data_IF_179054219366
#
_entry.id   IF_179054219366
#
_cell.length_a   1.000
_cell.length_b   1.000
_cell.length_c   1.000
_cell.angle_alpha   90.00
_cell.angle_beta   90.00
_cell.angle_gamma   90.00
#
_symmetry.space_group_name_H-M   'P 1'
#
loop_
_entity.id
_entity.type
_entity.pdbx_description
1 polymer ?
#
# COMPACT_ATOMS: atom_id res chain seq x y z
N UNK A 1 -27.49 73.98 -9.98
CA UNK A 1 -27.88 72.11 -10.01
C UNK A 1 -28.55 71.56 -11.43
N UNK A 2 -27.99 70.19 -11.10
CA UNK A 2 -27.77 69.53 -12.42
C UNK A 2 -26.88 68.86 -12.85
N UNK A 3 -26.19 68.34 -12.67
CA UNK A 3 -24.55 67.67 -13.25
C UNK A 3 -25.24 66.53 -14.49
N UNK A 4 -24.24 66.45 -16.06
CA UNK A 4 -24.87 65.38 -16.79
C UNK A 4 -23.24 64.65 -16.27
N UNK A 5 -23.64 63.49 -15.98
CA UNK A 5 -22.40 62.55 -16.56
C UNK A 5 -22.37 62.41 -17.65
N UNK A 6 -21.08 61.76 -18.28
CA UNK A 6 -21.15 61.39 -19.29
C UNK A 6 -20.19 60.27 -19.28
N UNK A 7 -20.70 59.47 -19.52
CA UNK A 7 -19.66 57.96 -19.13
C UNK A 7 -18.53 58.06 -20.33
N UNK A 8 -17.65 57.22 -19.84
CA UNK A 8 -16.42 56.80 -20.72
C UNK A 8 -16.33 55.78 -20.43
N UNK A 9 -16.73 54.99 -22.01
CA UNK A 9 -16.12 53.41 -21.88
C UNK A 9 -14.87 53.09 -22.23
N UNK A 10 -14.03 52.48 -21.07
CA UNK A 10 -12.60 52.32 -21.15
C UNK A 10 -12.79 51.33 -21.95
N UNK A 11 -12.06 50.70 -23.20
CA UNK A 11 -12.10 49.79 -23.75
C UNK A 11 -11.08 48.97 -22.94
N UNK A 12 -11.07 47.67 -22.15
CA UNK A 12 -9.98 47.09 -21.84
C UNK A 12 -9.29 45.68 -22.45
N UNK A 13 -8.64 45.56 -23.42
CA UNK A 13 -7.48 45.02 -24.13
C UNK A 13 -7.31 43.55 -23.45
N UNK A 14 -8.19 42.78 -22.86
CA UNK A 14 -8.26 41.61 -22.32
C UNK A 14 -7.36 40.71 -23.40
N UNK A 15 -5.34 41.46 -23.03
CA UNK A 15 -4.29 40.27 -23.49
C UNK A 15 -4.95 38.81 -23.15
N UNK A 16 -5.00 37.94 -23.86
CA UNK A 16 -5.40 36.68 -23.45
C UNK A 16 -4.08 36.31 -23.68
N UNK A 17 -2.86 35.77 -22.76
CA UNK A 17 -1.82 35.18 -22.69
C UNK A 17 -2.00 33.55 -22.85
N UNK A 18 -2.36 32.76 -24.08
CA UNK A 18 -2.09 31.80 -24.08
C UNK A 18 -0.95 31.14 -23.72
N UNK A 19 -1.35 30.75 -22.42
CA UNK A 19 0.23 29.83 -21.56
C UNK A 19 0.15 28.85 -22.40
N UNK A 20 1.27 28.55 -23.83
CA UNK A 20 1.82 27.40 -24.07
C UNK A 20 2.15 26.44 -23.02
N UNK A 21 1.23 25.23 -22.93
CA UNK A 21 2.13 24.39 -21.81
C UNK A 21 3.39 23.51 -22.70
N UNK A 22 4.14 23.99 -22.30
CA UNK A 22 5.70 23.35 -22.25
C UNK A 22 5.47 22.54 -21.13
N UNK A 23 5.70 21.23 -21.58
CA UNK A 23 5.69 19.98 -20.10
C UNK A 23 7.07 21.06 -19.71
N UNK A 24 6.88 20.95 -17.92
CA UNK A 24 7.89 21.66 -17.09
C UNK A 24 8.96 20.54 -16.46
N UNK A 25 9.87 20.60 -16.59
CA UNK A 25 11.12 19.68 -15.82
C UNK A 25 11.01 20.02 -14.27
N UNK A 26 10.12 18.91 -13.56
CA UNK A 26 10.35 18.90 -12.25
C UNK A 26 11.67 18.29 -11.81
N UNK A 27 12.44 18.64 -10.66
CA UNK A 27 13.77 18.22 -10.70
C UNK A 27 13.87 18.03 -9.16
N UNK A 28 14.30 17.24 -8.67
CA UNK A 28 14.54 16.47 -7.00
C UNK A 28 16.16 16.03 -6.87
N UNK A 29 16.07 16.11 -5.96
CA UNK A 29 17.85 16.00 -5.40
C UNK A 29 17.23 15.23 -4.03
N UNK A 30 17.54 13.60 -4.33
CA UNK A 30 17.77 12.53 -2.81
C UNK A 30 18.79 12.24 -2.83
N UNK A 31 19.33 12.60 -1.92
CA UNK A 31 20.57 11.90 -0.64
C UNK A 31 20.35 10.75 0.48
N UNK A 32 20.96 9.31 -0.14
CA UNK A 32 20.29 8.33 0.62
C UNK A 32 21.69 8.35 2.05
N UNK A 33 21.16 8.23 3.07
CA UNK A 33 22.29 8.44 3.98
C UNK A 33 21.96 7.69 5.27
N UNK A 34 23.09 7.14 6.13
CA UNK A 34 23.05 6.63 7.43
C UNK A 34 22.74 7.58 8.17
N UNK A 35 21.25 7.18 9.64
CA UNK A 35 20.47 8.06 10.15
C UNK A 35 20.77 7.55 11.40
N UNK A 36 21.26 8.21 12.39
CA UNK A 36 20.58 7.97 13.87
C UNK A 36 19.50 8.19 14.21
N UNK A 37 18.64 7.05 14.52
CA UNK A 37 16.96 7.61 14.75
C UNK A 37 16.29 6.61 16.14
N UNK A 38 15.69 6.94 16.74
CA UNK A 38 14.92 6.74 18.00
C UNK A 38 13.73 6.78 17.67
N UNK A 39 12.99 5.71 17.38
CA UNK A 39 11.29 5.65 16.94
C UNK A 39 10.43 5.56 18.46
N UNK A 40 11.37 4.05 18.90
CA UNK A 40 10.89 3.43 20.04
C UNK A 40 11.07 3.81 21.40
N UNK A 41 12.00 4.84 21.51
CA UNK A 41 12.66 5.17 22.47
C UNK A 41 14.24 4.09 22.55
N UNK A 42 14.17 3.68 21.72
CA UNK A 42 15.43 2.92 21.19
C UNK A 42 16.30 3.52 20.27
N UNK A 43 17.40 4.22 20.38
CA UNK A 43 18.32 4.67 19.62
C UNK A 43 19.30 3.36 18.76
N UNK A 44 18.99 3.77 17.54
CA UNK A 44 19.65 2.62 16.14
C UNK A 44 20.15 3.56 15.80
N UNK A 45 21.44 3.16 15.09
CA UNK A 45 22.61 3.65 14.03
C UNK A 45 22.81 3.15 12.57
N UNK A 46 21.74 2.18 11.99
CA UNK A 46 21.90 1.27 11.35
C UNK A 46 20.87 1.66 10.24
N UNK A 47 20.08 2.69 10.58
CA UNK A 47 18.97 3.35 9.93
C UNK A 47 19.56 4.11 8.72
N UNK A 48 18.38 4.27 7.59
CA UNK A 48 18.78 4.84 6.37
C UNK A 48 17.52 5.42 6.11
N UNK A 49 18.13 6.90 5.79
CA UNK A 49 17.09 8.03 5.60
C UNK A 49 17.45 8.62 4.22
N UNK A 50 16.68 9.34 3.49
CA UNK A 50 16.48 9.77 2.38
C UNK A 50 16.48 11.52 2.55
N UNK A 51 17.46 12.62 2.41
CA UNK A 51 16.95 13.85 2.53
C UNK A 51 17.10 14.13 4.25
N UNK A 52 17.26 13.00 5.21
CA UNK A 52 17.40 13.02 6.72
C UNK A 52 16.07 12.83 7.49
N UNK A 53 15.19 12.18 6.41
CA UNK A 53 13.77 11.93 7.19
C UNK A 53 13.31 10.02 6.72
N UNK A 54 12.64 9.68 7.51
CA UNK A 54 12.16 8.65 7.75
C UNK A 54 10.54 8.60 7.89
N UNK A 55 9.57 8.54 7.29
CA UNK A 55 9.78 8.06 5.76
C UNK A 55 10.23 9.68 4.55
N UNK A 56 10.52 9.17 3.63
CA UNK A 56 11.07 10.09 2.64
C UNK A 56 10.38 10.77 2.46
N UNK A 57 10.80 12.07 1.66
CA UNK A 57 9.87 13.14 1.12
C UNK A 57 8.79 12.65 0.60
N UNK A 58 7.63 13.28 0.13
CA UNK A 58 6.50 13.30 -1.27
C UNK A 58 7.34 13.91 -2.44
N UNK A 59 7.24 12.88 -3.35
CA UNK A 59 7.42 14.12 -4.81
C UNK A 59 5.93 14.20 -5.05
N UNK A 60 6.19 15.41 -5.67
CA UNK A 60 4.54 15.84 -6.50
C UNK A 60 5.48 16.09 -8.00
N UNK A 61 4.44 15.90 -8.89
CA UNK A 61 4.58 15.79 -10.52
C UNK A 61 2.75 16.20 -10.62
N UNK A 62 2.76 17.03 -12.12
CA UNK A 62 1.54 16.47 -12.69
C UNK A 62 1.69 15.81 -13.78
N UNK A 63 0.62 15.56 -14.17
CA UNK A 63 0.49 14.45 -15.38
C UNK A 63 0.85 15.43 -16.77
N UNK A 64 1.84 14.74 -17.40
CA UNK A 64 2.64 15.48 -18.77
C UNK A 64 3.81 16.46 -18.37
N UNK A 65 4.40 16.68 -16.84
CA UNK A 65 5.85 16.89 -16.63
C UNK A 65 6.79 16.31 -16.79
N UNK A 66 8.10 16.60 -16.91
CA UNK A 66 9.59 15.60 -16.96
C UNK A 66 9.97 15.31 -15.88
N UNK A 67 10.40 14.31 -15.61
CA UNK A 67 10.70 14.39 -14.27
C UNK A 67 11.97 13.84 -14.20
N UNK A 68 13.26 14.88 -13.65
CA UNK A 68 14.72 14.76 -13.62
C UNK A 68 15.01 14.52 -12.19
N UNK A 69 15.55 13.19 -11.63
CA UNK A 69 15.65 12.97 -9.84
C UNK A 69 16.86 12.49 -10.07
N UNK A 70 17.93 12.90 -9.39
CA UNK A 70 19.34 13.05 -8.82
C UNK A 70 19.03 12.32 -7.06
N UNK A 71 19.48 10.74 -7.55
CA UNK A 71 20.02 10.19 -6.51
C UNK A 71 21.26 9.74 -5.79
N UNK A 72 21.36 9.83 -4.97
CA UNK A 72 23.14 10.34 -4.43
C UNK A 72 23.21 9.12 -3.02
N UNK A 73 23.74 8.78 -3.26
CA UNK A 73 24.65 7.56 -2.44
C UNK A 73 25.30 7.80 -1.39
N UNK A 74 24.99 8.66 -0.37
CA UNK A 74 25.95 9.01 1.20
C UNK A 74 26.14 8.20 1.93
N UNK A 75 26.00 6.72 1.84
CA UNK A 75 25.99 5.40 2.73
C UNK A 75 27.21 4.87 2.29
N UNK A 76 28.01 4.53 3.26
CA UNK A 76 29.71 4.14 3.43
C UNK A 76 30.12 3.44 2.78
N UNK A 77 29.16 2.04 2.63
CA UNK A 77 29.82 1.04 2.62
C UNK A 77 28.42 0.14 1.68
N UNK A 78 27.48 0.82 1.49
CA UNK A 78 26.75 -0.03 0.99
C UNK A 78 26.09 0.57 -0.54
N UNK A 79 26.12 -0.47 -1.69
CA UNK A 79 25.70 0.52 -3.07
C UNK A 79 23.81 0.60 -2.36
N UNK A 80 23.08 1.15 -3.39
CA UNK A 80 22.16 1.78 -3.50
C UNK A 80 21.07 1.56 -4.33
N UNK A 81 20.02 1.41 -4.47
CA UNK A 81 19.08 1.84 -5.58
C UNK A 81 17.76 2.29 -5.45
N UNK A 82 16.98 2.87 -5.91
CA UNK A 82 15.62 3.45 -5.98
C UNK A 82 14.80 2.86 -7.17
N UNK A 83 13.74 2.39 -6.76
CA UNK A 83 12.63 2.25 -7.97
C UNK A 83 11.31 2.73 -7.40
N UNK A 84 11.07 3.01 -8.30
CA UNK A 84 9.61 3.80 -8.73
C UNK A 84 8.24 3.52 -8.90
N UNK A 85 8.02 3.44 -7.42
CA UNK A 85 7.08 1.31 -7.99
C UNK A 85 5.48 2.01 -8.52
N UNK A 86 5.18 1.36 -8.91
CA UNK A 86 3.79 1.73 -10.28
C UNK A 86 3.80 2.61 -11.15
N UNK A 87 4.65 3.13 -11.40
CA UNK A 87 5.34 4.44 -12.57
C UNK A 87 5.34 3.37 -13.90
N UNK A 88 4.82 4.20 -14.85
CA UNK A 88 4.86 3.94 -16.16
C UNK A 88 6.13 4.55 -17.27
N UNK A 89 7.36 3.70 -16.86
CA UNK A 89 8.73 4.46 -17.54
C UNK A 89 8.82 3.35 -18.23
N UNK A 90 10.13 3.89 -18.86
CA UNK A 90 11.34 2.98 -19.77
C UNK A 90 12.12 1.93 -18.92
N UNK A 91 12.03 0.65 -18.99
CA UNK A 91 12.96 -0.27 -18.00
C UNK A 91 14.47 0.67 -17.96
N UNK A 92 15.21 1.32 -18.48
CA UNK A 92 16.64 1.48 -17.67
C UNK A 92 16.37 2.62 -17.07
N UNK A 93 15.08 3.42 -16.39
CA UNK A 93 14.51 4.11 -15.45
C UNK A 93 14.25 3.53 -14.33
N UNK A 94 13.87 2.22 -14.47
CA UNK A 94 13.28 1.09 -13.36
C UNK A 94 13.37 1.23 -12.16
N UNK A 95 15.17 1.20 -11.69
CA UNK A 95 15.55 1.15 -10.82
C UNK A 95 16.14 0.03 -9.99
N UNK A 96 15.80 -0.96 -10.72
CA UNK A 96 16.05 -2.08 -10.01
C UNK A 96 17.56 -2.57 -10.36
N UNK A 97 18.33 -2.67 -8.85
CA UNK A 97 19.40 -3.08 -9.86
C UNK A 97 20.15 -4.40 -10.11
N UNK A 98 20.64 -4.86 -11.05
CA UNK A 98 21.28 -5.92 -11.48
C UNK A 98 19.91 -6.62 -12.33
N UNK A 99 19.12 -5.48 -12.85
CA UNK A 99 18.41 -6.53 -13.37
C UNK A 99 17.83 -5.02 -14.77
N UNK A 100 17.61 -3.98 -14.81
CA UNK A 100 17.70 -3.43 -15.71
C UNK A 100 18.07 -1.63 -15.55
N UNK A 101 19.08 -1.65 -13.88
CA UNK A 101 19.73 -0.33 -13.80
C UNK A 101 20.60 -1.06 -13.46
N UNK A 102 21.81 -0.42 -13.42
CA UNK A 102 23.21 -0.43 -12.35
C UNK A 102 22.34 0.32 -10.88
N UNK A 103 23.63 0.07 -9.86
CA UNK A 103 23.78 -0.04 -8.62
C UNK A 103 24.17 1.32 -8.78
N UNK A 104 23.77 2.65 -7.51
CA UNK A 104 24.59 3.58 -7.09
C UNK A 104 25.68 3.07 -5.90
N UNK A 105 26.59 3.09 -6.71
CA UNK A 105 27.88 2.63 -5.57
C UNK A 105 28.17 3.91 -4.51
N UNK A 106 28.88 3.62 -3.20
CA UNK A 106 29.06 4.79 -2.45
C UNK A 106 29.91 5.57 -2.93
N UNK A 107 29.43 7.38 -2.32
CA UNK A 107 30.08 8.74 -3.02
C UNK A 107 29.86 8.59 -4.10
N UNK A 108 28.62 7.97 -5.25
CA UNK A 108 27.98 8.24 -6.59
C UNK A 108 26.72 8.48 -6.46
N UNK A 109 26.19 8.99 -8.03
CA UNK A 109 24.84 9.57 -8.02
C UNK A 109 24.48 9.24 -9.74
N UNK A 110 22.79 8.95 -9.27
CA UNK A 110 22.38 8.77 -10.88
C UNK A 110 21.58 9.38 -10.79
N UNK A 111 21.43 9.89 -12.38
CA UNK A 111 20.15 10.92 -12.40
C UNK A 111 18.94 9.88 -13.49
N UNK A 112 17.71 9.83 -12.92
CA UNK A 112 16.39 9.35 -13.59
C UNK A 112 15.99 10.33 -14.28
N UNK A 113 15.55 10.38 -15.61
CA UNK A 113 14.57 10.82 -16.16
C UNK A 113 13.59 10.41 -17.11
N UNK A 114 12.26 10.72 -16.73
CA UNK A 114 11.21 9.90 -17.31
C UNK A 114 10.12 10.64 -17.53
N UNK A 115 9.09 10.70 -18.81
CA UNK A 115 8.21 11.78 -19.03
C UNK A 115 7.39 10.69 -17.65
N UNK A 116 6.06 11.75 -17.31
CA UNK A 116 4.72 11.89 -16.31
C UNK A 116 4.44 11.70 -17.68
N UNK A 117 3.34 10.32 -17.54
CA UNK A 117 1.99 10.17 -18.60
C UNK A 117 0.85 9.34 -17.83
N UNK A 118 0.71 9.29 -16.55
CA UNK A 118 -0.11 9.19 -15.63
C UNK A 118 -0.51 9.80 -14.33
N UNK A 119 -1.12 9.54 -13.68
CA UNK A 119 -1.44 10.30 -12.08
C UNK A 119 -1.95 9.27 -10.87
N UNK A 120 -2.02 9.72 -9.94
CA UNK A 120 -2.43 9.07 -8.95
C UNK A 120 -1.50 8.67 -7.86
N UNK A 121 -2.03 7.98 -7.01
CA UNK A 121 -0.98 8.05 -5.76
C UNK A 121 0.04 7.04 -5.48
N UNK A 122 1.58 6.80 -5.55
CA UNK A 122 2.50 6.08 -5.86
C UNK A 122 3.64 5.93 -4.66
N UNK A 123 4.46 5.26 -4.74
CA UNK A 123 5.76 5.30 -4.36
C UNK A 123 6.86 4.99 -4.79
N UNK A 124 8.30 5.17 -4.22
CA UNK A 124 9.44 5.18 -4.71
C UNK A 124 10.01 4.49 -3.04
N UNK A 125 11.07 3.45 -3.00
CA UNK A 125 11.57 2.77 -2.06
C UNK A 125 13.09 2.41 -2.49
N UNK A 126 13.83 1.61 -1.58
CA UNK A 126 15.05 0.61 -2.15
C UNK A 126 14.85 -0.53 -2.39
N UNK A 127 15.59 -0.98 -3.81
CA UNK A 127 15.26 -2.52 -4.35
C UNK A 127 16.53 -2.84 -4.66
N UNK A 128 17.26 -2.56 -3.28
CA UNK A 128 18.43 -3.35 -3.15
C UNK A 128 18.25 -3.57 -1.68
N UNK A 129 18.17 -5.47 -1.46
CA UNK A 129 18.33 -6.05 -0.37
C UNK A 129 17.33 -5.85 0.51
N UNK A 130 17.40 -5.42 1.54
CA UNK A 130 16.50 -5.38 2.79
C UNK A 130 16.72 -3.84 3.39
N UNK A 131 17.23 -2.63 2.40
CA UNK A 131 16.80 -1.11 2.77
C UNK A 131 15.62 -0.99 3.14
N UNK A 132 14.68 -1.11 2.17
CA UNK A 132 13.38 -0.26 2.37
C UNK A 132 13.10 -0.73 4.03
N UNK A 133 12.97 -1.65 4.61
CA UNK A 133 12.92 -1.82 6.30
C UNK A 133 14.30 -0.82 7.15
N UNK A 134 14.78 -0.26 6.50
CA UNK A 134 16.00 0.53 7.21
C UNK A 134 15.58 1.68 6.79
N UNK A 135 14.56 2.52 6.09
CA UNK A 135 13.83 3.53 6.29
C UNK A 135 13.81 3.98 4.56
N UNK A 136 14.50 2.84 3.46
CA UNK A 136 14.30 4.40 2.49
C UNK A 136 13.24 3.81 1.61
N UNK A 137 11.98 4.37 1.91
CA UNK A 137 10.71 4.55 1.16
C UNK A 137 10.37 5.77 1.77
N UNK A 138 9.34 6.24 0.04
CA UNK A 138 8.37 7.60 0.38
C UNK A 138 7.34 7.94 -0.71
N UNK A 139 6.49 8.68 0.01
CA UNK A 139 5.42 8.62 -1.62
C UNK A 139 5.44 9.72 -2.86
N UNK A 140 4.73 9.50 -3.86
CA UNK A 140 4.88 9.95 -4.84
C UNK A 140 3.29 10.12 -5.28
N UNK A 141 2.98 11.83 -5.12
CA UNK A 141 1.54 12.45 -5.58
C UNK A 141 1.82 12.78 -6.87
N UNK A 142 1.21 12.39 -8.16
CA UNK A 142 0.96 12.62 -9.28
C UNK A 142 -0.36 13.32 -9.63
N UNK A 143 -0.70 14.78 -9.57
CA UNK A 143 -1.58 15.61 -9.80
C UNK A 143 -2.35 15.18 -11.29
N UNK A 144 -3.29 14.92 -11.87
CA UNK A 144 -3.68 15.17 -13.00
C UNK A 144 -3.81 16.50 -13.82
N UNK A 145 -3.85 16.57 -15.27
CA UNK A 145 -3.92 17.86 -15.53
C UNK A 145 -5.45 18.73 -15.70
N UNK A 146 -6.15 17.66 -15.41
CA UNK A 146 -7.34 17.66 -14.84
C UNK A 146 -8.34 17.41 -13.81
N UNK A 147 -8.21 17.90 -12.92
CA UNK A 147 -8.65 17.63 -11.85
C UNK A 147 -10.59 17.02 -11.78
N UNK A 148 -11.02 16.15 -11.20
CA UNK A 148 -12.68 15.74 -11.44
C UNK A 148 -12.89 15.50 -9.90
N UNK A 149 -12.03 15.14 -9.14
CA UNK A 149 -12.49 14.53 -7.74
C UNK A 149 -12.64 15.96 -7.05
N UNK A 150 -13.57 16.06 -6.32
CA UNK A 150 -13.81 17.40 -5.30
C UNK A 150 -13.36 16.91 -4.12
N UNK A 151 -12.44 18.12 -3.50
CA UNK A 151 -12.13 18.05 -1.81
C UNK A 151 -11.66 19.30 -1.64
N UNK A 152 -11.65 19.53 -0.55
CA UNK A 152 -11.43 20.52 0.39
C UNK A 152 -9.41 20.55 1.04
N UNK A 153 -9.48 19.12 1.72
CA UNK A 153 -8.08 19.52 2.13
C UNK A 153 -7.68 18.28 1.45
N UNK A 154 -6.66 18.23 1.28
CA UNK A 154 -5.89 16.73 0.92
C UNK A 154 -4.30 16.00 1.95
N UNK A 155 -4.26 14.25 2.75
CA UNK A 155 -3.05 14.66 2.80
C UNK A 155 -2.57 13.17 2.52
N UNK A 156 -1.76 13.09 2.43
CA UNK A 156 -0.40 11.86 2.53
C UNK A 156 -0.10 11.05 3.56
N UNK A 157 -0.74 10.06 3.75
CA UNK A 157 -0.20 8.77 4.61
C UNK A 157 0.44 7.36 3.93
N UNK A 158 1.51 7.98 4.77
CA UNK A 158 2.56 6.85 4.44
C UNK A 158 2.61 5.30 5.33
N UNK A 159 2.01 4.40 5.45
CA UNK A 159 2.01 3.25 6.32
C UNK A 159 3.16 3.04 6.22
N UNK A 160 4.26 2.13 7.75
CA UNK A 160 4.88 1.71 7.46
C UNK A 160 4.94 0.53 9.31
N UNK A 161 5.98 -0.83 8.67
CA UNK A 161 6.67 -1.04 9.84
C UNK A 161 7.95 -0.84 10.36
N UNK A 162 8.16 -0.81 11.84
CA UNK A 162 9.31 -0.50 12.15
C UNK A 162 10.17 -1.76 13.46
N UNK A 163 11.29 -2.03 12.79
CA UNK A 163 12.12 -2.70 14.24
C UNK A 163 13.39 -2.00 14.94
N UNK A 164 13.57 -2.12 16.15
CA UNK A 164 15.02 -1.80 16.34
C UNK A 164 15.92 -2.98 16.00
N UNK A 165 15.59 -3.81 15.47
CA UNK A 165 16.80 -4.72 14.99
C UNK A 165 17.24 -4.27 13.67
N UNK A 166 18.75 -4.90 13.08
CA UNK A 166 18.78 -4.50 11.88
C UNK A 166 18.35 -5.22 11.01
N UNK A 167 17.44 -4.88 9.76
CA UNK A 167 16.47 -5.61 8.67
C UNK A 167 17.56 -7.08 8.67
N UNK A 168 19.37 -6.97 8.13
CA UNK A 168 19.76 -7.96 7.87
C UNK A 168 20.14 -9.12 8.77
N UNK A 169 19.90 -8.54 10.47
CA UNK A 169 19.66 -9.44 11.22
C UNK A 169 18.39 -10.34 11.63
N UNK A 170 17.09 -9.45 10.85
CA UNK A 170 16.34 -9.85 11.11
C UNK A 170 16.45 -11.01 9.71
N UNK A 171 16.55 -10.80 8.89
CA UNK A 171 16.89 -12.40 7.94
C UNK A 171 17.77 -12.94 8.34
N UNK A 172 18.75 -13.09 8.94
CA UNK A 172 20.02 -14.13 9.75
C UNK A 172 18.76 -14.92 10.65
N UNK A 173 18.03 -14.01 11.63
CA UNK A 173 17.03 -14.68 12.91
C UNK A 173 16.03 -15.53 11.85
N UNK A 174 14.95 -15.35 11.05
CA UNK A 174 14.57 -16.33 10.23
C UNK A 174 14.89 -17.28 9.86
N UNK A 175 16.26 -17.30 9.41
CA UNK A 175 16.83 -18.09 9.00
C UNK A 175 17.15 -19.58 9.44
N UNK A 176 17.02 -18.66 10.95
CA UNK A 176 17.94 -19.88 11.86
C UNK A 176 17.25 -20.17 12.47
N UNK A 177 15.73 -19.77 13.24
CA UNK A 177 15.10 -20.27 14.14
C UNK A 177 13.67 -20.03 14.29
N UNK A 178 12.97 -21.09 14.32
CA UNK A 178 10.89 -21.11 13.83
C UNK A 178 10.28 -20.19 14.68
N UNK A 179 10.56 -20.03 15.66
CA UNK A 179 9.99 -19.32 16.86
C UNK A 179 10.46 -18.02 17.23
N UNK A 180 11.39 -17.48 17.33
CA UNK A 180 12.03 -16.38 17.89
C UNK A 180 10.97 -15.25 17.85
N UNK A 181 10.52 -15.02 16.21
CA UNK A 181 9.44 -14.11 16.66
C UNK A 181 7.94 -13.97 16.91
N UNK A 182 7.41 -15.21 16.66
CA UNK A 182 6.48 -15.85 17.38
C UNK A 182 6.67 -15.73 19.02
N UNK A 183 7.51 -15.48 19.37
CA UNK A 183 7.60 -15.30 21.47
C UNK A 183 7.70 -13.61 21.47
N UNK A 184 8.33 -12.80 20.53
CA UNK A 184 8.05 -11.25 20.32
C UNK A 184 6.40 -11.04 19.87
N UNK A 185 6.11 -11.85 19.28
CA UNK A 185 4.62 -11.44 18.89
C UNK A 185 3.59 -12.24 20.07
N UNK A 186 4.07 -12.57 20.96
CA UNK A 186 3.44 -13.76 22.15
C UNK A 186 2.37 -14.91 21.35
N UNK A 187 2.85 -15.35 19.88
CA UNK A 187 1.88 -16.20 18.77
C UNK A 187 2.70 -17.62 19.04
N UNK A 188 3.06 -18.01 19.97
CA UNK A 188 3.90 -19.54 19.73
C UNK A 188 2.61 -20.52 19.80
N UNK A 189 2.24 -21.23 18.95
CA UNK A 189 1.66 -22.69 19.45
C UNK A 189 2.46 -23.51 20.07
N UNK A 190 0.94 -24.71 20.72
CA UNK A 190 1.66 -25.01 21.82
C UNK A 190 0.97 -26.92 21.08
N UNK A 191 1.54 -27.76 21.66
CA UNK A 191 0.77 -29.05 20.94
C UNK A 191 -0.14 -29.02 21.98
N UNK A 192 -0.20 -28.96 23.51
CA UNK A 192 -1.24 -29.34 24.32
C UNK A 192 -2.54 -28.51 24.18
N UNK A 193 -2.17 -26.70 23.33
CA UNK A 193 -3.23 -26.08 22.82
C UNK A 193 -3.90 -26.58 21.44
N UNK A 194 -3.00 -27.07 20.51
CA UNK A 194 -2.94 -27.84 19.29
C UNK A 194 -4.45 -29.03 20.25
N UNK A 195 -4.10 -29.90 20.82
CA UNK A 195 -5.02 -31.27 21.29
C UNK A 195 -6.12 -30.48 21.79
N UNK A 196 -6.12 -29.13 22.59
CA UNK A 196 -7.50 -28.66 23.40
C UNK A 196 -8.61 -28.09 22.06
N UNK A 197 -7.91 -27.69 21.08
CA UNK A 197 -8.53 -27.06 19.90
C UNK A 197 -9.06 -27.88 19.03
N UNK A 198 -8.17 -29.35 19.18
CA UNK A 198 -8.99 -30.47 18.71
C UNK A 198 -8.32 -30.24 16.58
N UNK A 199 -7.16 -29.54 16.86
CA UNK A 199 -6.71 -29.25 15.80
C UNK A 199 -5.02 -30.19 15.73
N UNK A 200 -4.94 -31.14 16.35
CA UNK A 200 -3.57 -31.56 16.09
C UNK A 200 -3.35 -32.69 14.64
N UNK A 201 -3.84 -33.03 14.28
CA UNK A 201 -3.67 -33.61 13.33
C UNK A 201 -3.27 -32.53 12.02
N UNK A 202 -3.68 -31.18 11.84
CA UNK A 202 -3.08 -30.13 10.64
C UNK A 202 -2.30 -29.40 11.23
N UNK A 203 -1.72 -29.66 12.58
CA UNK A 203 -0.82 -29.51 13.25
C UNK A 203 0.42 -30.18 13.41
N UNK A 204 0.57 -31.52 12.98
CA UNK A 204 1.31 -32.55 12.30
C UNK A 204 1.58 -32.58 10.85
N UNK A 205 0.65 -31.80 10.19
CA UNK A 205 0.66 -31.80 8.57
C UNK A 205 1.61 -30.76 8.46
N UNK A 206 1.21 -29.48 9.18
CA UNK A 206 2.52 -28.33 8.57
C UNK A 206 4.02 -28.88 9.21
N UNK A 207 4.02 -29.36 10.52
CA UNK A 207 4.97 -29.69 10.77
C UNK A 207 6.05 -30.78 9.49
N UNK A 208 5.24 -31.95 9.19
CA UNK A 208 5.74 -32.50 8.37
C UNK A 208 5.61 -32.12 6.91
N UNK A 209 5.24 -31.09 6.31
CA UNK A 209 5.25 -29.96 4.97
C UNK A 209 6.15 -28.90 5.50
N UNK A 210 6.81 -28.95 6.61
CA UNK A 210 7.55 -27.62 7.18
C UNK A 210 7.57 -26.09 7.09
N UNK A 211 5.71 -26.41 6.94
CA UNK A 211 5.09 -24.98 7.01
C UNK A 211 4.68 -25.13 8.23
N UNK A 212 4.97 -23.62 9.30
CA UNK A 212 4.40 -23.34 9.78
C UNK A 212 3.01 -23.29 10.89
N UNK A 213 2.36 -22.91 11.50
CA UNK A 213 1.15 -22.53 12.23
C UNK A 213 0.48 -21.68 11.36
N UNK A 214 -0.66 -21.36 11.42
CA UNK A 214 -0.90 -20.17 10.62
C UNK A 214 -0.19 -18.61 11.76
N UNK A 215 0.60 -18.35 10.77
CA UNK A 215 1.17 -17.04 11.07
C UNK A 215 1.22 -15.89 10.26
N UNK A 216 0.58 -15.09 10.63
CA UNK A 216 0.43 -13.72 10.00
C UNK A 216 1.03 -12.35 9.15
N UNK A 217 2.12 -12.75 10.05
CA UNK A 217 3.45 -11.90 9.61
C UNK A 217 4.34 -12.67 10.13
N UNK A 218 5.66 -12.58 9.38
CA UNK A 218 6.99 -12.90 9.84
C UNK A 218 7.89 -12.74 11.21
N UNK A 219 7.33 -11.24 11.21
CA UNK A 219 8.19 -10.40 11.99
C UNK A 219 7.67 -10.26 13.11
N UNK A 220 8.27 -9.73 13.79
CA UNK A 220 7.72 -9.00 14.89
C UNK A 220 8.00 -7.48 15.20
N UNK A 221 7.28 -6.63 14.93
CA UNK A 221 7.95 -5.29 14.47
C UNK A 221 7.61 -4.87 16.22
N UNK A 222 8.44 -3.67 16.05
CA UNK A 222 8.73 -2.82 17.68
C UNK A 222 7.35 -1.41 17.31
N UNK A 223 7.15 -1.07 16.29
CA UNK A 223 6.39 -0.11 16.04
C UNK A 223 5.73 0.06 14.59
N UNK A 224 4.50 0.16 14.34
CA UNK A 224 3.76 0.75 13.44
C UNK A 224 3.27 2.31 13.42
N UNK A 225 3.38 2.61 12.23
CA UNK A 225 3.96 4.23 12.20
C UNK A 225 2.90 4.63 10.85
N UNK A 226 2.83 5.89 10.77
CA UNK A 226 1.51 6.99 10.24
C UNK A 226 2.53 7.57 10.01
N UNK A 227 2.99 7.99 8.83
CA UNK A 227 4.13 9.05 8.29
C UNK A 227 5.12 9.52 9.59
N UNK A 228 5.65 8.25 10.00
CA UNK A 228 7.12 7.51 10.63
C UNK A 228 6.86 8.11 12.31
N UNK A 229 5.03 8.41 12.78
CA UNK A 229 4.62 8.40 13.94
C UNK A 229 3.45 7.20 14.67
N UNK A 230 3.32 6.81 16.21
CA UNK A 230 3.14 6.02 16.58
C UNK A 230 1.26 6.52 16.59
N UNK A 231 1.71 7.77 16.93
CA UNK A 231 0.21 8.35 17.31
C UNK A 231 0.31 10.21 16.73
N UNK A 232 -0.17 11.00 15.99
CA UNK A 232 -0.11 12.09 15.56
C UNK A 232 -1.47 12.65 15.17
N UNK A 233 -1.30 14.65 14.97
CA UNK A 233 -2.57 14.74 14.51
C UNK A 233 -2.15 14.95 12.78
N UNK A 234 -2.62 14.70 11.69
CA UNK A 234 -2.54 14.49 10.33
C UNK A 234 -3.06 15.90 10.19
N UNK A 235 -3.97 16.03 10.81
CA UNK A 235 -4.81 17.58 9.81
C UNK A 235 -5.57 17.82 10.51
N UNK A 236 -6.27 19.61 11.03
CA UNK A 236 -7.17 20.06 11.18
C UNK A 236 -8.21 20.43 10.22
N UNK A 237 -9.48 19.77 10.48
CA UNK A 237 -10.55 19.87 10.10
C UNK A 237 -12.08 20.29 10.22
N UNK A 238 -12.84 20.88 9.78
CA UNK A 238 -13.84 21.67 10.07
C UNK A 238 -14.86 20.77 9.44
N UNK A 239 -16.15 20.54 10.44
CA UNK A 239 -17.68 19.80 10.00
C UNK A 239 -17.70 20.23 9.05
N UNK A 240 -18.23 19.61 7.95
CA UNK A 240 -18.54 19.49 6.60
C UNK A 240 -17.22 19.35 5.29
N UNK A 241 -16.17 19.43 5.57
CA UNK A 241 -15.22 19.92 4.97
C UNK A 241 -15.04 18.17 4.11
N UNK A 242 -14.69 18.07 2.88
CA UNK A 242 -14.78 16.67 2.11
C UNK A 242 -12.93 16.53 2.14
N UNK A 243 -12.31 15.88 2.52
CA UNK A 243 -11.10 15.21 2.84
C UNK A 243 -10.65 14.27 2.21
N UNK A 244 -9.73 14.39 1.26
CA UNK A 244 -8.36 13.02 0.55
C UNK A 244 -7.40 12.95 1.04
N UNK A 245 -7.34 11.57 1.31
CA UNK A 245 -6.29 10.64 1.67
C UNK A 245 -6.00 9.84 0.88
N UNK A 246 -4.32 10.46 0.55
CA UNK A 246 -3.44 9.28 -0.02
C UNK A 246 -2.96 8.21 0.61
N UNK A 247 -3.12 6.99 0.59
CA UNK A 247 -2.69 5.75 1.57
C UNK A 247 -1.54 4.92 0.55
N UNK A 248 -0.61 4.61 0.82
CA UNK A 248 0.73 4.13 0.57
C UNK A 248 1.08 2.89 1.82
N UNK A 249 1.20 1.87 1.73
CA UNK A 249 1.38 0.92 2.53
C UNK A 249 2.90 0.57 2.15
N UNK A 250 3.86 1.19 2.90
CA UNK A 250 5.19 0.98 2.64
C UNK A 250 5.84 0.13 3.36
N UNK A 251 5.22 -0.55 4.26
CA UNK A 251 6.08 -1.60 5.34
C UNK A 251 6.84 -2.59 4.64
N UNK A 252 7.74 -3.09 5.03
CA UNK A 252 8.40 -4.21 4.89
C UNK A 252 7.62 -5.74 4.19
N UNK A 253 6.76 -6.01 5.62
CA UNK A 253 5.91 -7.23 5.24
C UNK A 253 4.35 -6.94 6.19
N UNK A 254 4.22 -5.99 7.14
CA UNK A 254 2.67 -5.82 7.32
C UNK A 254 1.60 -5.47 6.10
N UNK A 255 0.44 -6.50 6.44
CA UNK A 255 -0.99 -5.81 6.03
C UNK A 255 -1.34 -5.42 7.16
N UNK A 256 -2.17 -4.29 6.55
CA UNK A 256 -3.21 -3.39 7.33
C UNK A 256 -4.55 -3.31 7.37
N UNK A 257 -5.24 -3.40 8.66
CA UNK A 257 -6.40 -3.29 8.19
C UNK A 257 -6.59 -1.98 8.58
N UNK A 258 -7.09 -0.64 7.66
CA UNK A 258 -6.96 0.41 7.62
C UNK A 258 -8.57 0.83 8.19
N UNK A 259 -8.97 1.71 8.67
CA UNK A 259 -10.40 2.07 9.40
C UNK A 259 -10.28 3.53 9.76
N UNK A 260 -11.55 4.60 9.77
CA UNK A 260 -11.90 5.84 10.03
C UNK A 260 -11.87 6.16 10.97
N UNK A 261 -12.22 5.68 12.44
CA UNK A 261 -13.07 6.20 13.76
C UNK A 261 -14.00 5.26 13.22
N UNK A 262 -15.81 5.63 13.48
CA UNK A 262 -16.68 4.41 13.30
C UNK A 262 -17.34 4.51 11.71
N UNK A 263 -16.99 5.34 10.83
CA UNK A 263 -17.28 6.14 9.93
C UNK A 263 -16.84 5.25 9.24
N UNK A 264 -17.67 5.01 7.81
CA UNK A 264 -17.06 4.39 6.31
C UNK A 264 -16.34 5.36 5.46
N UNK A 265 -15.37 5.10 4.43
CA UNK A 265 -14.74 5.41 3.83
C UNK A 265 -15.00 5.34 2.29
N UNK A 266 -14.98 6.42 1.60
CA UNK A 266 -15.29 6.47 0.39
C UNK A 266 -14.26 5.85 -0.58
N UNK A 267 -13.61 4.74 -0.94
CA UNK A 267 -12.63 4.60 -1.70
C UNK A 267 -12.68 4.73 -3.36
N UNK A 268 -11.99 5.80 -3.78
CA UNK A 268 -12.23 5.89 -5.44
C UNK A 268 -11.04 6.16 -6.46
N UNK A 269 -9.93 5.56 -5.82
CA UNK A 269 -8.64 5.19 -6.58
C UNK A 269 -7.97 3.95 -5.17
N UNK A 270 -7.22 2.81 -6.85
CA UNK A 270 -6.54 1.71 -6.41
C UNK A 270 -5.76 1.72 -6.64
N UNK A 271 -4.21 1.69 -6.05
CA UNK A 271 -3.15 1.58 -7.00
C UNK A 271 -2.39 2.97 -8.14
N UNK A 272 -3.24 4.05 -7.56
CA UNK A 272 -3.11 5.64 -8.98
C UNK A 272 -4.07 4.94 -9.43
N UNK A 273 -5.11 4.45 -9.83
CA UNK A 273 -6.08 4.12 -10.89
C UNK A 273 -7.69 4.94 -10.35
N UNK A 274 -8.21 5.35 -10.84
CA UNK A 274 -10.01 5.79 -10.26
C UNK A 274 -10.72 4.42 -10.76
N UNK A 275 -11.44 3.99 -9.90
CA UNK A 275 -12.32 3.12 -9.66
C UNK A 275 -13.28 3.74 -9.91
N UNK A 276 -14.80 3.18 -9.90
CA UNK A 276 -16.43 3.93 -9.42
C UNK A 276 -16.26 3.60 -7.70
N UNK A 277 -16.43 4.61 -7.51
CA UNK A 277 -16.74 4.76 -6.05
C UNK A 277 -17.27 3.55 -5.08
N UNK A 278 -16.27 3.26 -3.96
CA UNK A 278 -17.39 2.19 -3.07
C UNK A 278 -17.04 2.43 -1.39
N UNK A 279 -18.09 2.50 -0.94
CA UNK A 279 -18.33 2.76 0.55
C UNK A 279 -17.40 1.01 1.61
N UNK A 280 -16.41 1.85 2.05
CA UNK A 280 -16.28 0.23 3.16
C UNK A 280 -15.74 1.06 4.36
N UNK A 281 -16.42 -0.20 5.65
CA UNK A 281 -15.98 0.87 6.89
C UNK A 281 -13.92 0.16 7.15
N UNK A 282 -13.62 -0.51 6.19
CA UNK A 282 -12.03 -1.12 6.25
C UNK A 282 -11.53 -1.35 5.18
N UNK A 283 -10.49 -1.20 5.01
CA UNK A 283 -9.54 -1.48 3.75
C UNK A 283 -8.33 -2.46 4.65
N UNK A 284 -8.30 -3.56 4.01
CA UNK A 284 -6.87 -4.80 4.38
C UNK A 284 -6.32 -4.35 2.72
N UNK A 285 -4.42 -3.89 3.42
CA UNK A 285 -3.95 -3.05 2.52
C UNK A 285 -2.88 -4.00 2.68
N UNK A 286 -2.40 -4.94 1.50
CA UNK A 286 -1.15 -5.24 1.60
C UNK A 286 -0.38 -4.35 1.06
N UNK A 287 0.91 -4.92 1.45
CA UNK A 287 2.15 -4.16 1.22
C UNK A 287 2.38 -3.59 -0.30
N UNK A 288 2.88 -2.67 -0.38
CA UNK A 288 3.18 -1.91 -2.29
C UNK A 288 1.47 -1.52 -3.19
N UNK A 289 0.41 -2.08 -1.59
CA UNK A 289 -1.15 -0.93 -2.43
C UNK A 289 -0.65 0.56 -1.75
N UNK A 290 -1.70 0.76 -2.60
CA UNK A 290 -1.86 2.44 -2.52
C UNK A 290 -4.02 2.79 -2.57
N UNK A 291 -4.23 3.35 -1.70
CA UNK A 291 -5.87 3.63 -1.84
C UNK A 291 -5.62 5.41 -1.75
N UNK A 292 -6.73 5.78 -2.64
CA UNK A 292 -7.49 7.08 -2.00
C UNK A 292 -8.42 6.85 -1.71
N UNK A 293 -8.67 7.86 -0.93
CA UNK A 293 -10.32 7.60 0.15
C UNK A 293 -10.61 9.18 0.05
N UNK A 294 -12.03 9.05 0.06
CA UNK A 294 -12.62 10.72 0.36
C UNK A 294 -13.58 10.00 1.86
N UNK A 295 -13.63 10.98 2.70
CA UNK A 295 -14.65 11.55 3.91
C UNK A 295 -15.04 12.76 3.98
N UNK A 296 -16.31 12.54 4.44
CA UNK A 296 -16.38 14.12 4.91
C UNK A 296 -16.62 14.43 6.32
N UNK A 297 -15.91 15.19 6.78
CA UNK A 297 -15.93 15.16 8.26
C UNK A 297 -17.56 15.56 8.90
N UNK A 298 -17.65 14.64 9.85
CA UNK A 298 -19.66 14.36 9.87
C UNK A 298 -19.86 15.67 10.87
N UNK A 299 -18.66 15.97 12.30
CA UNK A 299 -19.31 16.70 12.85
C UNK A 299 -17.55 17.55 13.36
N UNK A 300 -17.72 18.30 14.60
CA UNK A 300 -17.09 18.89 15.24
C UNK A 300 -16.07 17.94 16.07
N UNK A 301 -15.22 16.18 15.29
CA UNK A 301 -14.66 15.47 16.27
C UNK A 301 -13.51 15.36 15.89
N UNK A 302 -12.37 15.08 15.86
CA UNK A 302 -11.36 14.42 15.50
C UNK A 302 -11.50 12.61 15.67
N UNK A 303 -11.64 12.38 14.14
CA UNK A 303 -11.63 11.24 13.97
C UNK A 303 -10.22 10.53 14.04
N UNK A 304 -10.38 9.15 14.59
CA UNK A 304 -8.99 8.54 14.33
C UNK A 304 -8.82 7.17 13.08
N UNK A 305 -7.74 7.81 12.10
CA UNK A 305 -7.43 7.02 10.98
C UNK A 305 -6.47 5.74 11.75
N UNK A 306 -7.06 5.03 11.55
CA UNK A 306 -5.94 3.23 12.46
C UNK A 306 -5.64 2.69 11.50
N UNK A 307 -4.38 2.26 11.37
CA UNK A 307 -3.60 1.13 10.37
C UNK A 307 -3.45 0.03 11.66
N UNK A 308 -3.96 -0.89 11.66
CA UNK A 308 -4.02 -1.91 12.37
C UNK A 308 -3.70 -3.03 11.71
N UNK A 309 -1.96 -3.98 12.63
CA UNK A 309 -1.44 -4.91 11.74
C UNK A 309 -1.97 -6.16 12.04
N UNK A 310 -2.24 -7.11 10.71
CA UNK A 310 -3.17 -8.18 10.44
C UNK A 310 -3.18 -8.65 11.20
N UNK A 311 -2.28 -9.14 12.16
CA UNK A 311 -1.96 -10.23 13.44
C UNK A 311 -2.96 -9.66 14.46
N UNK A 312 -2.53 -8.31 14.50
CA UNK A 312 -3.49 -7.38 15.95
C UNK A 312 -2.17 -7.26 16.72
N UNK A 313 -1.08 -7.19 16.55
CA UNK A 313 0.35 -7.05 17.41
C UNK A 313 -0.15 -5.50 18.03
N UNK A 314 0.08 -4.83 17.31
CA UNK A 314 -0.45 -3.11 17.20
C UNK A 314 -0.65 -2.24 16.27
N UNK A 315 -0.69 -1.43 16.03
CA UNK A 315 -1.31 -0.40 15.31
C UNK A 315 -0.55 0.92 15.36
N UNK A 316 -1.21 2.15 14.44
CA UNK A 316 -0.66 3.52 14.50
C UNK A 316 -1.59 4.00 14.35
N UNK A 317 -2.00 5.78 14.73
CA UNK A 317 -3.13 6.16 14.87
C UNK A 317 -2.58 7.81 14.29
N UNK A 318 -3.26 8.70 13.44
CA UNK A 318 -3.71 9.55 12.90
C UNK A 318 -4.67 10.23 13.14
N UNK A 319 -4.96 11.68 13.41
CA UNK A 319 -6.01 12.49 13.99
C UNK A 319 -6.41 13.52 12.96
N UNK A 320 -7.55 13.50 12.47
CA UNK A 320 -8.01 14.13 11.77
C UNK A 320 -9.40 14.65 11.92
N UNK A 321 -9.86 16.23 12.34
CA UNK A 321 -10.59 17.05 12.53
C UNK A 321 -9.95 18.15 14.02
N UNK A 322 -11.01 18.10 14.88
CA UNK A 322 -11.00 19.14 15.91
C UNK A 322 -11.82 18.67 17.12
N UNK A 323 -11.77 18.62 17.98
CA UNK A 323 -12.49 18.50 19.25
C UNK A 323 -12.56 16.96 19.94
N UNK A 324 -13.45 16.46 20.57
CA UNK A 324 -13.33 15.33 20.85
C UNK A 324 -13.00 14.06 20.21
N UNK A 325 -12.12 13.19 20.58
CA UNK A 325 -11.47 12.20 19.85
C UNK A 325 -12.18 11.15 19.83
N UNK A 326 -12.58 10.73 18.15
CA UNK A 326 -13.18 9.21 18.20
C UNK A 326 -12.81 8.12 17.42
N UNK A 327 -12.31 7.37 18.37
CA UNK A 327 -11.41 5.85 17.89
C UNK A 327 -12.42 5.14 17.21
N UNK A 328 -11.16 4.82 16.37
CA UNK A 328 -11.43 3.50 16.20
C UNK A 328 -12.04 2.25 16.61
N UNK A 329 -13.01 0.59 16.32
CA UNK A 329 -12.62 -0.15 16.50
C UNK A 329 -11.87 -0.96 17.20
N UNK A 330 -11.67 -1.50 18.20
CA UNK A 330 -10.43 -2.30 18.17
C UNK A 330 -10.70 -3.66 17.76
N UNK A 331 -9.99 -4.52 17.04
CA UNK A 331 -9.77 -6.12 16.40
C UNK A 331 -9.41 -6.79 17.90
N UNK A 332 -10.51 -7.83 17.48
CA UNK A 332 -10.07 -9.48 18.13
C UNK A 332 -8.89 -10.02 17.50
N UNK A 333 -7.90 -10.56 18.21
CA UNK A 333 -6.78 -11.01 17.74
C UNK A 333 -7.36 -12.47 17.15
N UNK A 334 -6.39 -12.63 16.07
CA UNK A 334 -6.86 -13.84 15.26
C UNK A 334 -6.59 -15.18 16.18
N UNK A 335 -7.35 -16.08 16.07
CA UNK A 335 -7.51 -17.18 16.68
C UNK A 335 -6.30 -18.43 15.85
N UNK A 336 -5.40 -18.04 17.01
CA UNK A 336 -4.03 -19.02 16.77
C UNK A 336 -4.22 -20.37 16.68
N UNK A 337 -5.47 -21.41 16.58
CA UNK A 337 -5.70 -22.38 16.58
C UNK A 337 -7.09 -22.52 15.77
N UNK A 338 -7.79 -21.78 14.76
CA UNK A 338 -8.94 -21.98 14.45
C UNK A 338 -8.51 -23.04 12.63
N UNK A 339 -9.16 -23.65 12.56
CA UNK A 339 -9.15 -24.42 11.40
C UNK A 339 -9.17 -23.35 10.09
N UNK A 340 -8.38 -23.19 9.16
CA UNK A 340 -8.41 -22.64 8.00
C UNK A 340 -9.76 -23.29 7.16
N UNK A 341 -10.94 -22.94 6.46
CA UNK A 341 -11.59 -23.78 6.51
C UNK A 341 -11.37 -23.28 4.62
N UNK A 342 -11.63 -25.01 3.98
CA UNK A 342 -11.15 -24.76 2.68
C UNK A 342 -11.86 -24.09 1.36
N UNK A 343 -12.95 -23.25 2.25
CA UNK A 343 -13.90 -22.44 1.18
C UNK A 343 -13.56 -21.31 1.62
N UNK A 344 -12.53 -21.11 0.23
CA UNK A 344 -12.10 -19.35 -0.11
C UNK A 344 -13.43 -18.81 0.02
N UNK A 345 -13.39 -17.57 1.27
CA UNK A 345 -14.15 -15.87 1.06
C UNK A 345 -13.09 -15.61 2.21
N UNK A 346 -12.54 -14.43 2.11
CA UNK A 346 -11.61 -13.87 3.19
C UNK A 346 -13.13 -13.66 4.54
N UNK A 347 -12.62 -12.77 5.67
CA UNK A 347 -13.64 -12.87 6.00
C UNK A 347 -14.62 -13.74 7.62
N UNK A 348 -14.15 -14.27 8.48
CA UNK A 348 -15.29 -15.06 9.54
C UNK A 348 -16.26 -13.99 9.33
N UNK A 349 -17.19 -14.48 8.68
CA UNK A 349 -18.69 -13.69 8.71
C UNK A 349 -19.28 -15.07 9.87
N UNK A 350 -19.19 -14.10 10.83
CA UNK A 350 -19.99 -14.88 12.63
C UNK A 350 -21.54 -14.24 11.82
N UNK A 351 -22.24 -15.00 11.82
CA UNK A 351 -23.83 -15.34 11.93
C UNK A 351 -24.12 -14.81 12.91
N UNK A 352 -24.64 -13.69 13.04
CA UNK A 352 -25.38 -13.10 14.23
C UNK A 352 -27.10 -12.94 13.81
N UNK A 353 -27.38 -13.91 13.18
CA UNK A 353 -29.11 -13.99 13.61
C UNK A 353 -29.45 -14.47 14.93
N UNK A 354 -29.99 -13.15 15.64
CA UNK A 354 -30.77 -12.54 16.86
C UNK A 354 -29.36 -12.21 17.81
N UNK A 355 -29.88 -10.79 17.91
CA UNK A 355 -29.86 -10.06 19.09
C UNK A 355 -31.00 -8.67 18.70
N UNK A 356 -31.79 -8.58 19.54
CA UNK A 356 -32.79 -7.60 19.46
C UNK A 356 -32.31 -6.30 19.45
N UNK A 357 -32.62 -6.21 18.70
CA UNK A 357 -32.56 -4.17 18.64
C UNK A 357 -33.79 -3.22 19.26
N UNK A 358 -32.66 -2.70 20.61
CA UNK A 358 -33.09 -1.66 21.25
C UNK A 358 -32.88 -0.17 20.35
N UNK A 359 -33.16 0.78 19.81
CA UNK A 359 -32.77 1.34 18.98
C UNK A 359 -31.72 2.49 19.42
N UNK A 360 -30.89 3.00 18.84
CA UNK A 360 -30.44 4.27 18.61
C UNK A 360 -30.61 4.82 17.32
N UNK A 361 -31.21 5.95 16.81
CA UNK A 361 -31.23 6.65 15.60
C UNK A 361 -29.88 6.99 15.12
N UNK A 362 -29.37 6.87 13.97
CA UNK A 362 -28.21 7.55 13.56
C UNK A 362 -28.89 8.41 12.31
N UNK A 363 -28.62 9.85 12.78
CA UNK A 363 -29.12 10.67 12.11
C UNK A 363 -28.00 10.46 10.62
N UNK A 364 -29.17 10.76 9.28
CA UNK A 364 -28.47 9.98 8.24
C UNK A 364 -27.01 11.48 7.31
N UNK A 365 -26.27 11.08 7.18
CA UNK A 365 -25.11 11.57 6.33
C UNK A 365 -26.01 12.24 5.16
N UNK A 366 -25.65 12.88 4.30
CA UNK A 366 -26.16 13.67 3.04
C UNK A 366 -25.40 12.34 1.91
N UNK A 367 -26.14 12.06 1.46
CA UNK A 367 -26.71 10.85 0.17
C UNK A 367 -25.67 11.47 -1.35
N UNK A 368 -24.17 10.63 -1.56
CA UNK A 368 -23.98 10.33 -2.89
C UNK A 368 -23.18 9.36 -3.40
N UNK A 369 -23.03 8.08 -2.84
CA UNK A 369 -22.87 6.96 -3.61
C UNK A 369 -24.03 6.00 -3.08
N UNK A 370 -24.62 5.43 -4.08
CA UNK A 370 -26.04 4.48 -3.87
C UNK A 370 -25.09 3.32 -4.06
N UNK A 371 -24.38 2.85 -3.30
CA UNK A 371 -24.22 1.09 -2.82
C UNK A 371 -24.16 0.70 -1.41
N UNK A 372 -24.18 -0.27 -1.04
CA UNK A 372 -23.75 -1.37 0.07
C UNK A 372 -22.25 -0.43 0.62
N UNK A 373 -22.51 -0.50 2.19
CA UNK A 373 -21.08 -0.45 2.75
C UNK A 373 -20.64 -1.41 2.97
N UNK A 374 -19.53 -2.06 2.30
CA UNK A 374 -18.30 -3.19 2.48
C UNK A 374 -18.49 -3.07 4.41
N UNK A 375 -17.86 -4.07 4.54
CA UNK A 375 -17.39 -4.40 5.97
C UNK A 375 -15.85 -3.97 5.76
N UNK A 376 -15.28 -4.97 5.68
CA UNK A 376 -13.79 -4.73 4.24
C UNK A 376 -14.23 -4.51 2.75
N UNK A 377 -13.19 -3.97 2.23
CA UNK A 377 -13.00 -4.07 0.72
C UNK A 377 -11.77 -4.67 0.50
N UNK A 378 -11.90 -5.42 -0.09
CA UNK A 378 -11.17 -6.13 -1.14
C UNK A 378 -10.91 -5.87 -2.85
N UNK A 379 -9.78 -6.36 -3.68
CA UNK A 379 -9.72 -6.62 -4.62
C UNK A 379 -10.75 -6.98 -5.80
N UNK A 380 -11.83 -8.08 -5.05
CA UNK A 380 -12.92 -8.26 -6.03
C UNK A 380 -13.91 -7.67 -5.32
N UNK A 381 -14.46 -6.31 -4.56
CA UNK A 381 -15.30 -5.49 -4.88
C UNK A 381 -14.95 -4.45 -5.68
N UNK A 382 -13.57 -3.99 -6.41
CA UNK A 382 -13.19 -3.22 -6.73
C UNK A 382 -13.65 -3.19 -8.50
N UNK A 383 -14.00 -2.11 -9.11
CA UNK A 383 -14.40 -1.78 -10.46
C UNK A 383 -14.37 -0.53 -11.21
N UNK A 384 -13.40 -0.91 -12.02
CA UNK A 384 -12.92 0.35 -13.31
C UNK A 384 -14.03 1.07 -13.30
N UNK A 385 -14.26 2.38 -13.70
CA UNK A 385 -14.62 3.05 -14.34
C UNK A 385 -15.12 3.01 -15.89
N UNK A 386 -14.09 3.03 -16.50
CA UNK A 386 -14.55 2.10 -17.56
C UNK A 386 -14.29 0.64 -18.19
N UNK A 387 -14.10 0.36 -19.48
CA UNK A 387 -13.84 -1.14 -20.20
C UNK A 387 -12.32 -1.13 -19.88
N UNK A 388 -12.05 -2.73 -19.05
CA UNK A 388 -10.56 -2.67 -19.07
C UNK A 388 -10.15 -3.54 -20.15
N UNK A 389 -10.95 -4.20 -21.21
CA UNK A 389 -10.86 -5.27 -22.08
C UNK A 389 -9.82 -4.78 -22.32
N UNK A 390 -8.66 -6.02 -23.00
CA UNK A 390 -7.42 -5.91 -24.13
C UNK A 390 -7.91 -6.00 -25.03
N UNK A 391 -7.10 -5.88 -26.54
CA UNK A 391 -7.63 -5.44 -27.54
C UNK A 391 -7.37 -7.12 -27.88
N UNK A 392 -8.31 -7.26 -28.87
CA UNK A 392 -8.97 -8.34 -29.38
C UNK A 392 -7.94 -9.10 -30.34
N UNK A 393 -8.00 -10.01 -30.74
CA UNK A 393 -7.03 -10.30 -31.94
C UNK A 393 -5.82 -10.90 -31.52
N UNK A 394 -5.35 -10.73 -30.53
CA UNK A 394 -3.74 -10.92 -29.47
C UNK A 394 -3.78 -12.20 -29.41
N UNK A 395 -2.61 -12.65 -30.06
CA UNK A 395 -2.40 -13.81 -28.84
C UNK A 395 -1.98 -14.05 -27.67
N UNK A 396 -2.90 -14.97 -26.72
CA UNK A 396 -2.92 -15.12 -25.53
C UNK A 396 -2.01 -16.05 -24.86
N UNK A 397 -0.93 -16.09 -24.13
CA UNK A 397 -0.04 -17.09 -23.41
C UNK A 397 -1.01 -16.66 -21.91
N UNK A 398 -1.42 -18.20 -21.40
CA UNK A 398 -1.68 -18.07 -20.29
C UNK A 398 -0.58 -18.98 -19.29
N UNK A 399 -0.13 -18.50 -18.03
CA UNK A 399 0.98 -19.04 -17.16
C UNK A 399 0.64 -19.07 -15.62
N UNK A 400 0.73 -20.21 -15.48
CA UNK A 400 0.06 -20.59 -13.99
C UNK A 400 1.58 -20.55 -13.35
N UNK A 401 1.51 -19.82 -12.34
CA UNK A 401 2.33 -19.12 -11.28
C UNK A 401 1.99 -19.69 -9.75
N UNK A 402 2.49 -21.40 -9.09
CA UNK A 402 2.28 -21.40 -8.03
C UNK A 402 3.50 -21.30 -7.21
N UNK A 403 3.01 -20.72 -5.76
CA UNK A 403 3.46 -19.46 -4.96
C UNK A 403 3.82 -20.41 -3.50
N UNK A 404 5.04 -21.15 -3.24
CA UNK A 404 5.33 -22.03 -2.17
C UNK A 404 6.42 -21.62 -1.60
N UNK A 405 6.94 -21.92 -0.53
CA UNK A 405 8.41 -21.88 0.48
C UNK A 405 8.60 -22.88 1.24
N UNK A 406 9.92 -22.95 1.30
CA UNK A 406 10.22 -23.27 2.88
C UNK A 406 10.71 -22.19 3.97
N UNK A 407 9.78 -22.52 5.15
CA UNK A 407 9.37 -21.67 6.14
C UNK A 407 11.12 -21.72 7.21
N UNK A 408 11.51 -23.40 7.16
CA UNK A 408 12.57 -23.54 7.66
C UNK A 408 13.90 -22.93 7.23
N UNK A 409 14.02 -22.52 6.05
CA UNK A 409 15.33 -22.11 5.41
C UNK A 409 14.71 -21.08 5.11
N UNK A 410 13.63 -20.36 5.56
CA UNK A 410 13.11 -18.99 4.78
C UNK A 410 13.57 -18.52 3.22
N UNK A 411 13.15 -19.61 2.49
CA UNK A 411 13.26 -19.56 1.31
C UNK A 411 12.21 -19.47 0.55
N UNK A 412 11.70 -18.67 -0.68
CA UNK A 412 9.85 -18.87 -1.07
C UNK A 412 10.78 -18.86 -2.80
N UNK A 413 9.23 -19.58 -3.28
CA UNK A 413 9.29 -20.31 -4.42
C UNK A 413 8.10 -20.04 -5.49
N UNK A 414 8.75 -19.82 -7.05
CA UNK A 414 7.62 -19.90 -7.64
C UNK A 414 7.65 -20.97 -8.95
N UNK A 415 6.78 -21.69 -9.01
CA UNK A 415 7.15 -22.80 -9.86
C UNK A 415 7.95 -24.17 -8.77
N UNK A 416 8.38 -24.24 -7.92
CA UNK A 416 9.21 -24.82 -7.33
C UNK A 416 10.64 -24.31 -7.56
N UNK A 417 10.88 -23.09 -8.14
CA UNK A 417 12.34 -22.95 -7.90
C UNK A 417 12.38 -21.05 -7.47
N UNK A 418 13.62 -21.19 -6.89
CA UNK A 418 13.96 -19.74 -6.24
C UNK A 418 14.58 -18.95 -7.15
N UNK A 419 14.66 -17.95 -7.51
CA UNK A 419 15.20 -16.88 -8.26
C UNK A 419 16.60 -17.18 -8.62
N UNK A 420 17.42 -17.70 -7.92
CA UNK A 420 18.64 -17.83 -8.44
C UNK A 420 18.88 -19.29 -9.53
N UNK A 421 17.23 -20.19 -9.60
CA UNK A 421 17.42 -21.54 -10.12
C UNK A 421 16.71 -21.28 -11.62
N UNK A 422 16.17 -20.05 -11.53
CA UNK A 422 15.25 -19.30 -12.54
C UNK A 422 14.35 -18.29 -12.36
N UNK A 423 14.59 -17.17 -13.03
CA UNK A 423 14.27 -15.71 -13.17
C UNK A 423 13.42 -14.97 -14.41
N UNK A 424 13.71 -15.77 -15.37
CA UNK A 424 12.65 -15.49 -16.67
C UNK A 424 11.64 -16.19 -17.14
N UNK A 425 10.43 -15.72 -17.26
CA UNK A 425 9.18 -15.79 -18.41
C UNK A 425 9.71 -14.51 -19.20
N UNK A 426 9.75 -15.65 -20.63
CA UNK A 426 9.62 -14.94 -21.82
C UNK A 426 9.18 -14.74 -22.14
N UNK A 427 8.63 -13.35 -22.95
CA UNK A 427 6.91 -12.90 -23.79
C UNK A 427 7.51 -12.14 -24.26
N UNK A 428 6.56 -12.37 -25.26
CA UNK A 428 6.35 -11.01 -26.58
C UNK A 428 5.97 -9.93 -26.41
N UNK A 429 6.66 -8.76 -27.18
CA UNK A 429 6.17 -7.58 -26.94
C UNK A 429 5.11 -7.24 -27.81
N UNK A 430 3.35 -6.90 -27.19
CA UNK A 430 2.04 -6.92 -27.39
C UNK A 430 1.46 -8.07 -27.39
N UNK A 431 1.85 -9.19 -27.11
CA UNK A 431 0.95 -10.47 -26.49
C UNK A 431 0.53 -9.67 -25.18
N UNK A 432 -0.85 -10.74 -25.13
CA UNK A 432 -1.68 -10.88 -23.71
C UNK A 432 -0.85 -12.07 -22.99
N UNK A 433 -0.79 -11.39 -21.83
CA UNK A 433 -0.49 -11.91 -20.74
C UNK A 433 -1.23 -12.73 -20.05
N UNK A 434 -1.54 -13.90 -19.64
CA UNK A 434 -2.48 -13.81 -18.39
C UNK A 434 -1.68 -15.06 -17.32
N UNK A 435 -1.31 -14.40 -16.37
CA UNK A 435 -0.88 -15.26 -15.21
C UNK A 435 -2.34 -15.86 -14.20
N UNK A 436 -1.66 -16.93 -13.48
CA UNK A 436 -3.03 -17.64 -12.68
C UNK A 436 -2.07 -18.08 -11.40
N UNK A 437 -2.02 -17.10 -10.78
CA UNK A 437 -1.58 -17.46 -9.03
C UNK A 437 -2.33 -18.55 -8.45
N UNK A 438 -1.38 -19.19 -7.91
CA UNK A 438 -2.01 -20.53 -7.13
C UNK A 438 -1.16 -20.14 -5.60
N UNK A 439 -1.61 -20.22 -5.33
CA UNK A 439 -0.68 -19.84 -3.36
C UNK A 439 -1.07 -21.08 -2.34
N UNK A 440 -0.02 -22.06 -2.68
CA UNK A 440 0.07 -23.11 -1.33
C UNK A 440 0.56 -22.73 -0.34
N UNK A 441 0.98 -21.79 0.12
CA UNK A 441 1.18 -21.40 1.43
C UNK A 441 0.00 -20.71 2.25
N UNK A 442 0.50 -20.61 3.94
CA UNK A 442 -0.45 -20.46 4.50
C UNK A 442 -0.35 -18.68 4.46
N UNK A 443 0.54 -17.87 4.09
CA UNK A 443 0.68 -16.65 3.82
C UNK A 443 0.12 -15.48 2.59
N UNK A 444 -0.25 -14.63 2.83
CA UNK A 444 -0.67 -13.34 1.92
C UNK A 444 0.83 -13.41 1.32
N UNK A 445 0.64 -13.18 -0.16
CA UNK A 445 1.42 -12.74 -0.97
C UNK A 445 1.06 -11.60 -2.18
N UNK A 446 1.48 -10.63 -1.77
CA UNK A 446 1.49 -9.17 -2.52
C UNK A 446 1.97 -9.37 -4.20
N UNK A 447 1.27 -9.56 -5.30
CA UNK A 447 2.04 -9.88 -6.32
C UNK A 447 2.18 -7.88 -7.11
N UNK A 448 3.10 -7.96 -7.15
CA UNK A 448 3.78 -6.48 -7.73
C UNK A 448 4.37 -7.41 -9.69
N UNK A 449 4.22 -6.26 -10.23
CA UNK A 449 4.21 -6.40 -11.51
C UNK A 449 5.30 -4.99 -12.30
N UNK A 450 6.50 -4.83 -12.31
CA UNK A 450 6.81 -3.43 -12.60
C UNK A 450 6.68 -2.93 -13.95
N UNK A 451 6.35 -1.53 -14.74
CA UNK A 451 6.59 -1.32 -16.11
C UNK A 451 5.01 -1.41 -16.40
N UNK A 452 4.22 -1.73 -15.77
CA UNK A 452 2.69 -2.45 -16.27
C UNK A 452 1.51 -2.25 -15.20
N UNK A 453 0.66 -1.91 -15.85
CA UNK A 453 -0.53 -2.16 -14.88
C UNK A 453 -1.57 -3.53 -15.52
N UNK A 454 -2.14 -4.37 -14.48
CA UNK A 454 -2.37 -5.21 -14.83
C UNK A 454 -4.08 -5.52 -14.45
N UNK A 455 -5.19 -6.35 -15.17
CA UNK A 455 -6.06 -6.49 -15.25
C UNK A 455 -5.98 -7.67 -14.21
N UNK A 456 -6.96 -7.27 -12.86
CA UNK A 456 -7.37 -8.52 -11.90
C UNK A 456 -8.78 -8.83 -12.38
N UNK A 457 -8.86 -10.03 -12.97
CA UNK A 457 -10.17 -10.46 -13.14
C UNK A 457 -11.31 -10.67 -12.06
N UNK A 458 -12.11 -10.23 -12.06
CA UNK A 458 -13.24 -10.44 -10.77
C UNK A 458 -14.70 -10.44 -11.56
N UNK A 459 -15.75 -10.31 -10.55
CA UNK A 459 -16.85 -10.22 -11.10
C UNK A 459 -17.59 -9.12 -11.90
N UNK A 460 -16.80 -8.33 -11.97
CA UNK A 460 -17.42 -7.03 -13.15
C UNK A 460 -17.01 -7.35 -14.24
N UNK A 461 -16.19 -8.56 -14.89
CA UNK A 461 -16.08 -8.90 -16.03
C UNK A 461 -15.34 -7.89 -16.77
N UNK A 462 -15.83 -7.27 -18.05
CA UNK A 462 -14.86 -5.68 -18.66
C UNK A 462 -14.51 -4.45 -18.14
N UNK A 463 -14.86 -4.72 -16.72
CA UNK A 463 -15.07 -3.89 -15.79
C UNK A 463 -13.69 -4.29 -14.57
N UNK A 464 -13.27 -4.89 -14.69
CA UNK A 464 -12.43 -6.07 -13.65
C UNK A 464 -11.70 -4.30 -13.30
N UNK A 465 -10.80 -4.05 -12.44
CA UNK A 465 -9.93 -2.95 -11.92
C UNK A 465 -8.40 -3.07 -12.79
N UNK A 466 -7.92 -2.27 -12.66
CA UNK A 466 -6.20 -2.08 -13.12
C UNK A 466 -5.45 -1.69 -11.82
N UNK A 467 -4.92 -2.71 -11.29
CA UNK A 467 -3.99 -3.00 -10.59
C UNK A 467 -1.91 -2.67 -11.03
N UNK A 468 -1.33 -2.78 -10.02
CA UNK A 468 0.22 -2.83 -10.53
C UNK A 468 0.36 -4.15 -9.15
N UNK A 469 -0.12 -4.33 -7.96
CA UNK A 469 -0.09 -4.72 -6.76
C UNK A 469 -1.53 -5.67 -6.39
N UNK A 470 -1.49 -6.80 -6.69
CA UNK A 470 -2.44 -7.75 -6.22
C UNK A 470 -2.11 -8.79 -4.81
N UNK A 471 -3.09 -9.08 -3.55
CA UNK A 471 -3.05 -9.85 -3.03
C UNK A 471 -3.31 -10.85 -3.42
N UNK A 472 -2.89 -11.99 -3.36
CA UNK A 472 -2.85 -13.76 -3.14
C UNK A 472 -3.02 -14.00 -1.98
N UNK A 473 -4.46 -14.83 -1.72
CA UNK A 473 -4.39 -15.02 -0.32
C UNK A 473 -4.40 -16.36 -0.49
N UNK A 474 -3.70 -16.74 1.48
CA UNK A 474 -3.39 -18.06 1.74
C UNK A 474 -3.89 -19.00 1.34
N UNK A 475 -3.48 -20.46 0.52
CA UNK A 475 -4.21 -21.66 -0.03
C UNK A 475 -5.58 -20.59 -1.36
N UNK A 476 -5.59 -19.83 -1.99
CA UNK A 476 -6.35 -19.11 -2.44
C UNK A 476 -6.09 -19.44 -4.12
N UNK A 477 -6.33 -18.80 -4.62
CA UNK A 477 -6.06 -18.21 -6.39
C UNK A 477 -6.61 -16.70 -7.13
N UNK A 478 -5.29 -16.63 -7.96
CA UNK A 478 -5.95 -15.23 -8.67
C UNK A 478 -5.66 -15.31 -9.32
#
# INVERSE_FOLDING_TARGET
MKRNFGSFIVAFALCVCASSALAKTVRYELTIANQKTNITGKEVDFALAVNGSIPAPTLEFTEGDDAEIVVKNGVKDEEVSLHWHGILLPPEEDGVAYTNTPPIFPGKSRTFKFKIRQHGTYWYHSHTMVQEQKGVYGAIVIHPKKETIRFDKEAVVVLSDWSDENADQIIRNLRKDGDFYLYKKNSVRSIGGALRAGEAKTFFQNQWQRMGGMDLSDVGYDAFLINGKKDSQLLLAHPGERIRLRIVNASASTYFYVSLGQTPMQVISADGVDIEPAQAKELLMGMAETYDVLFTVPEHKNFELRATAQDVNGFASAWIGMGEKVSAQDKLAPDLYAPMNHSGHGAGAMDHSKMDHAGHSVESVPAAVAGPVLETLTVDDLKATASTVLPAGKKVSDFKLVLDGDMERYVWYINGKAIHEDRDILINEGDVVRFTFVNNSMMHHPMHLHGHFFRVLNKNGDRSPLKHTVDVPPMGTR
#
